data_IF_966500326650
#
_entry.id   IF_966500326650
#
_cell.length_a   1.000
_cell.length_b   1.000
_cell.length_c   1.000
_cell.angle_alpha   90.00
_cell.angle_beta   90.00
_cell.angle_gamma   90.00
#
_symmetry.space_group_name_H-M   'P 1'
#
loop_
_entity.id
_entity.type
_entity.pdbx_description
1 polymer ?
#
# COMPACT_ATOMS: atom_id res chain seq x y z
N UNK A 1 -8.99 3.68 30.93
CA UNK A 1 -9.35 4.67 29.38
C UNK A 1 -7.49 5.37 29.54
N UNK A 2 -6.59 5.52 29.02
CA UNK A 2 -6.09 5.94 28.94
C UNK A 2 -5.75 7.08 28.58
N UNK A 3 -5.17 7.98 29.49
CA UNK A 3 -5.47 9.79 29.93
C UNK A 3 -4.67 10.62 28.47
N UNK A 4 -3.51 9.63 27.80
CA UNK A 4 -2.82 10.21 26.74
C UNK A 4 -3.18 10.45 25.51
N UNK A 5 -4.58 9.47 25.59
CA UNK A 5 -5.13 9.45 24.38
C UNK A 5 -5.93 10.78 24.26
N UNK A 6 -6.32 11.25 25.45
CA UNK A 6 -7.21 12.63 25.17
C UNK A 6 -6.82 13.78 24.40
N UNK A 7 -5.66 14.32 24.25
CA UNK A 7 -5.64 15.42 22.97
C UNK A 7 -5.71 14.71 21.35
N UNK A 8 -5.47 13.96 21.06
CA UNK A 8 -5.95 13.49 20.14
C UNK A 8 -7.38 13.36 20.13
N UNK A 9 -8.19 12.58 21.14
CA UNK A 9 -9.89 12.75 20.83
C UNK A 9 -10.24 13.89 20.88
N UNK A 10 -9.58 15.13 21.38
CA UNK A 10 -9.69 16.68 21.85
C UNK A 10 -9.88 17.39 20.15
N UNK A 11 -8.77 16.98 19.49
CA UNK A 11 -8.20 17.56 18.14
C UNK A 11 -9.43 17.39 17.23
N UNK A 12 -9.57 15.79 17.35
CA UNK A 12 -10.53 15.20 16.22
C UNK A 12 -11.72 15.70 15.81
N UNK A 13 -12.54 16.13 17.80
CA UNK A 13 -13.97 16.66 18.04
C UNK A 13 -13.66 17.84 17.38
N UNK A 14 -13.29 18.55 18.02
CA UNK A 14 -12.94 20.11 17.20
C UNK A 14 -12.87 20.30 15.34
N UNK A 15 -12.20 19.23 15.08
CA UNK A 15 -12.72 19.25 14.05
C UNK A 15 -14.20 19.22 13.40
N UNK A 16 -14.79 17.76 14.11
CA UNK A 16 -16.55 17.99 14.03
C UNK A 16 -17.22 19.09 14.15
N UNK A 17 -17.06 19.63 15.10
CA UNK A 17 -17.83 20.89 15.70
C UNK A 17 -17.61 21.91 15.18
N UNK A 18 -16.22 22.03 14.24
CA UNK A 18 -16.22 22.90 12.97
C UNK A 18 -16.80 22.45 12.06
N UNK A 19 -17.02 21.70 11.49
CA UNK A 19 -17.45 20.96 10.19
C UNK A 19 -19.13 21.37 10.12
N UNK A 20 -19.72 20.93 11.57
CA UNK A 20 -21.22 21.41 11.99
C UNK A 20 -21.64 22.89 11.86
N UNK A 21 -20.82 23.52 12.67
CA UNK A 21 -20.91 25.59 12.13
C UNK A 21 -20.51 25.20 10.90
N UNK A 22 -19.94 25.08 10.02
CA UNK A 22 -19.62 25.03 8.50
C UNK A 22 -20.97 24.57 7.87
N UNK A 23 -21.17 23.51 8.31
CA UNK A 23 -22.82 22.86 7.55
C UNK A 23 -24.31 23.96 7.88
N UNK A 24 -23.99 25.07 8.93
CA UNK A 24 -24.91 25.50 9.63
C UNK A 24 -25.01 27.33 9.40
N UNK A 25 -23.69 27.64 8.79
CA UNK A 25 -23.45 29.07 8.23
C UNK A 25 -23.89 29.34 6.85
N UNK A 26 -24.24 30.71 6.97
CA UNK A 26 -24.79 31.16 5.33
C UNK A 26 -23.84 30.94 5.00
N UNK A 27 -24.08 30.48 3.40
CA UNK A 27 -23.06 30.31 2.10
C UNK A 27 -22.98 32.05 1.64
N UNK A 28 -21.65 32.13 1.86
CA UNK A 28 -20.70 33.98 1.16
C UNK A 28 -20.53 34.61 2.58
N UNK A 29 -20.99 34.06 3.55
CA UNK A 29 -20.76 34.87 4.76
C UNK A 29 -19.14 34.84 5.67
N UNK A 30 -19.15 36.15 6.07
CA UNK A 30 -17.63 35.94 6.73
C UNK A 30 -17.64 34.78 7.83
N UNK A 31 -18.85 34.33 8.40
CA UNK A 31 -18.75 33.37 9.27
C UNK A 31 -18.32 31.97 8.36
N UNK A 32 -19.00 31.80 7.31
CA UNK A 32 -18.45 30.68 6.68
C UNK A 32 -16.73 30.78 6.32
N UNK A 33 -16.27 31.77 5.50
CA UNK A 33 -14.95 32.02 5.22
C UNK A 33 -13.99 31.94 6.84
N UNK A 34 -14.54 32.11 7.77
CA UNK A 34 -14.14 32.04 8.98
C UNK A 34 -14.04 30.76 9.37
N UNK A 35 -14.78 29.76 9.53
CA UNK A 35 -15.01 28.19 9.64
C UNK A 35 -13.85 27.49 8.76
N UNK A 36 -14.50 27.88 7.27
CA UNK A 36 -13.46 27.04 6.58
C UNK A 36 -12.09 27.30 7.09
N UNK A 37 -11.28 28.40 7.17
CA UNK A 37 -9.97 28.83 7.31
C UNK A 37 -9.83 27.92 8.69
N UNK A 38 -10.17 27.97 9.77
CA UNK A 38 -10.37 27.10 11.23
C UNK A 38 -10.79 25.83 11.00
N UNK A 39 -11.27 24.92 9.79
CA UNK A 39 -11.35 23.99 9.70
C UNK A 39 -9.79 23.64 8.65
N UNK A 40 -9.54 24.31 7.97
CA UNK A 40 -8.67 24.02 7.18
C UNK A 40 -7.11 24.07 7.94
N UNK A 41 -6.83 24.51 8.90
CA UNK A 41 -5.64 24.62 10.09
C UNK A 41 -5.75 23.70 11.25
N UNK A 42 -7.02 23.11 11.41
CA UNK A 42 -7.03 22.25 12.29
C UNK A 42 -7.04 20.65 11.66
N UNK A 43 -7.33 20.52 10.09
CA UNK A 43 -7.40 19.48 9.57
C UNK A 43 -5.54 19.48 8.87
N UNK A 44 -4.92 20.18 8.77
CA UNK A 44 -3.54 20.53 8.79
C UNK A 44 -3.20 20.21 9.23
N UNK A 45 -3.34 20.24 10.71
CA UNK A 45 -2.45 19.66 12.25
C UNK A 45 -2.93 18.18 12.63
N UNK A 46 -4.24 17.93 12.27
CA UNK A 46 -4.42 16.43 12.20
C UNK A 46 -4.15 15.37 11.37
N UNK A 47 -3.19 16.01 10.03
CA UNK A 47 -2.75 15.06 9.19
C UNK A 47 -1.11 15.27 9.30
N UNK A 48 -0.53 16.64 10.12
CA UNK A 48 0.37 16.05 10.49
C UNK A 48 1.18 15.65 11.68
N UNK A 49 0.14 15.45 12.76
CA UNK A 49 -0.08 14.39 13.78
C UNK A 49 -0.05 13.08 12.88
N UNK A 50 -1.24 13.08 12.70
CA UNK A 50 -1.15 11.38 11.66
C UNK A 50 0.02 10.77 11.13
N UNK A 51 0.45 11.93 10.18
CA UNK A 51 1.78 11.69 9.88
C UNK A 51 3.22 10.99 10.45
N UNK A 52 3.39 12.29 11.73
CA UNK A 52 4.10 11.59 12.60
C UNK A 52 3.85 10.24 13.25
N UNK A 53 2.76 9.95 13.22
CA UNK A 53 1.91 8.47 14.05
C UNK A 53 2.60 7.40 13.23
N UNK A 54 2.51 7.62 11.91
CA UNK A 54 2.51 6.74 10.96
C UNK A 54 4.21 6.79 10.44
N UNK A 55 4.61 7.34 10.48
CA UNK A 55 6.22 8.02 10.61
C UNK A 55 7.19 6.99 11.66
N UNK A 56 6.90 6.74 13.18
CA UNK A 56 6.83 6.38 14.18
C UNK A 56 6.69 4.68 14.02
N UNK A 57 5.60 4.37 13.25
CA UNK A 57 5.07 2.95 13.34
C UNK A 57 5.77 2.72 12.30
N UNK A 58 6.20 3.18 11.08
CA UNK A 58 7.39 2.62 10.21
C UNK A 58 8.38 2.76 10.57
N UNK A 59 9.43 3.42 11.40
CA UNK A 59 10.21 3.73 12.12
C UNK A 59 10.39 1.56 12.94
N UNK A 60 9.30 2.02 14.03
CA UNK A 60 9.26 0.85 15.14
C UNK A 60 9.50 -0.60 14.03
N UNK A 61 8.88 -1.08 13.13
CA UNK A 61 8.75 -1.69 11.90
C UNK A 61 10.09 -2.00 11.80
N UNK A 62 10.86 -1.20 10.92
CA UNK A 62 11.98 -1.10 10.36
C UNK A 62 13.15 -1.56 11.93
N UNK A 63 12.85 -1.14 12.56
CA UNK A 63 13.99 -1.73 13.90
C UNK A 63 13.78 -3.09 14.07
N UNK A 64 12.53 -3.66 14.22
CA UNK A 64 11.83 -4.54 14.07
C UNK A 64 12.68 -5.90 13.02
N UNK A 65 12.34 -5.32 11.99
CA UNK A 65 13.04 -6.06 10.89
C UNK A 65 14.75 -6.24 10.99
N UNK A 66 15.57 -4.68 11.31
CA UNK A 66 16.52 -5.07 11.48
C UNK A 66 17.14 -6.27 12.71
N UNK A 67 16.55 -6.06 13.96
CA UNK A 67 16.81 -7.13 14.92
C UNK A 67 17.11 -8.94 13.93
N UNK A 68 16.29 -9.23 13.38
CA UNK A 68 16.06 -10.03 12.52
C UNK A 68 17.08 -10.56 11.31
N UNK A 69 17.99 -9.86 10.35
CA UNK A 69 18.13 -9.66 9.17
C UNK A 69 19.51 -10.28 9.85
N UNK A 70 20.25 -11.07 9.09
CA UNK A 70 21.89 -11.24 9.19
C UNK A 70 22.63 -11.02 7.59
N UNK A 71 23.24 -10.10 7.26
CA UNK A 71 24.48 -10.14 6.35
C UNK A 71 25.65 -10.96 6.90
N UNK A 72 25.87 -12.26 5.90
CA UNK A 72 27.03 -13.15 6.10
C UNK A 72 27.88 -12.71 5.10
N UNK A 73 27.57 -13.07 4.39
CA UNK A 73 28.82 -13.19 2.81
C UNK A 73 28.67 -11.96 1.71
N UNK A 74 28.08 -10.78 1.91
CA UNK A 74 27.87 -9.89 1.29
C UNK A 74 27.96 -8.55 1.98
N UNK A 75 28.12 -7.21 1.42
CA UNK A 75 28.07 -5.77 2.07
C UNK A 75 26.74 -5.63 2.75
N UNK A 76 26.91 -5.23 3.76
CA UNK A 76 25.60 -4.69 4.72
C UNK A 76 24.85 -3.50 4.23
N UNK A 77 24.08 -3.37 4.06
CA UNK A 77 22.69 -2.17 3.92
C UNK A 77 22.71 -1.58 5.33
N UNK A 78 22.22 -0.34 5.48
CA UNK A 78 21.58 -0.08 6.80
C UNK A 78 20.33 0.02 6.19
N UNK A 79 19.92 -1.33 7.36
CA UNK A 79 17.91 -1.32 7.14
C UNK A 79 17.34 -0.07 7.48
N UNK A 80 17.41 0.83 8.67
CA UNK A 80 16.80 1.91 9.48
C UNK A 80 17.36 2.49 8.76
N UNK A 81 16.58 3.84 7.94
CA UNK A 81 16.81 4.99 7.06
C UNK A 81 15.46 5.89 7.31
N UNK A 82 15.42 7.60 7.47
CA UNK A 82 14.68 7.99 7.90
C UNK A 82 13.34 8.63 6.74
N UNK A 83 13.86 7.87 4.94
CA UNK A 83 13.24 7.70 4.05
C UNK A 83 11.98 6.47 3.12
N UNK A 84 13.23 5.26 4.38
CA UNK A 84 12.62 3.64 3.94
C UNK A 84 11.30 3.65 5.00
N UNK A 85 10.50 2.55 4.17
CA UNK A 85 9.44 2.27 4.89
C UNK A 85 9.31 0.53 4.18
N UNK A 86 8.66 0.07 4.85
CA UNK A 86 8.86 -1.38 4.17
C UNK A 86 7.22 -1.26 3.61
N UNK A 87 6.97 -1.93 2.21
CA UNK A 87 5.76 -1.87 1.06
C UNK A 87 5.21 -3.12 1.11
N UNK A 88 6.05 -4.41 1.41
CA UNK A 88 5.42 -5.66 1.29
C UNK A 88 6.89 -6.62 1.68
N UNK A 89 6.06 -7.59 2.21
CA UNK A 89 7.33 -8.72 2.87
C UNK A 89 6.03 -10.10 2.40
N UNK A 90 7.11 -11.31 2.29
CA UNK A 90 6.42 -12.37 2.43
C UNK A 90 7.01 -13.78 2.04
N UNK A 91 6.41 -15.04 2.50
CA UNK A 91 7.49 -16.35 1.75
C UNK A 91 7.05 -16.87 0.07
N UNK A 92 8.25 -16.91 -0.23
CA UNK A 92 7.87 -17.92 -1.53
C UNK A 92 9.18 -18.63 -2.01
N UNK A 93 8.51 -19.52 -3.01
CA UNK A 93 9.47 -20.50 -3.46
C UNK A 93 10.41 -19.90 -4.69
N UNK A 94 11.87 -20.15 -4.36
CA UNK A 94 12.99 -20.35 -5.45
C UNK A 94 12.73 -21.39 -6.14
N UNK A 95 12.36 -21.37 -7.27
CA UNK A 95 12.22 -22.65 -8.38
C UNK A 95 14.02 -22.78 -9.30
N UNK A 96 14.84 -23.55 -8.60
CA UNK A 96 16.18 -24.03 -9.03
C UNK A 96 16.16 -25.25 -9.80
N UNK A 97 16.24 -24.90 -11.52
CA UNK A 97 16.57 -25.55 -12.93
C UNK A 97 18.50 -25.88 -12.62
N UNK A 98 18.36 -27.44 -12.38
CA UNK A 98 19.45 -27.73 -12.62
C UNK A 98 19.67 -28.61 -14.15
N UNK A 99 20.33 -27.75 -14.99
CA UNK A 99 20.44 -28.77 -15.97
C UNK A 99 20.77 -29.48 -16.42
N UNK A 100 19.77 -30.63 -17.64
CA UNK A 100 20.61 -31.82 -17.58
C UNK A 100 20.32 -31.98 -19.06
N UNK A 101 21.44 -32.86 -19.94
CA UNK A 101 20.58 -32.69 -21.19
C UNK A 101 20.13 -33.97 -21.50
N UNK A 102 19.72 -34.51 -21.04
CA UNK A 102 18.99 -36.06 -20.88
C UNK A 102 17.88 -36.46 -20.00
N UNK A 103 16.63 -35.78 -20.24
CA UNK A 103 15.76 -36.32 -19.30
C UNK A 103 15.08 -35.22 -18.09
N UNK A 104 13.85 -35.01 -17.52
CA UNK A 104 13.18 -34.47 -16.77
C UNK A 104 13.51 -34.85 -15.53
N UNK A 105 14.32 -34.06 -14.79
CA UNK A 105 14.69 -33.97 -13.05
C UNK A 105 13.85 -33.25 -12.84
N UNK A 106 13.08 -33.41 -11.18
CA UNK A 106 12.16 -32.68 -10.44
C UNK A 106 12.98 -31.52 -10.38
N UNK A 107 12.51 -30.42 -10.56
CA UNK A 107 12.64 -29.17 -9.90
C UNK A 107 12.60 -28.79 -7.99
N UNK A 108 13.78 -28.16 -7.84
CA UNK A 108 13.94 -28.11 -6.27
C UNK A 108 13.54 -26.37 -6.07
N UNK A 109 12.49 -26.80 -5.44
CA UNK A 109 11.49 -25.26 -4.80
C UNK A 109 12.32 -25.42 -3.29
N UNK A 110 13.05 -24.29 -3.26
CA UNK A 110 14.19 -23.37 -2.08
C UNK A 110 12.92 -22.09 -1.28
N UNK A 111 12.39 -22.47 -0.14
CA UNK A 111 12.44 -21.37 0.47
C UNK A 111 12.77 -20.44 0.41
N UNK A 112 12.13 -19.49 0.14
CA UNK A 112 12.90 -18.25 0.37
C UNK A 112 12.08 -16.70 1.19
N UNK A 113 12.21 -15.72 1.62
CA UNK A 113 11.71 -14.76 2.51
C UNK A 113 11.92 -13.04 1.58
N UNK A 114 10.98 -12.52 1.04
CA UNK A 114 11.69 -11.52 0.47
C UNK A 114 10.97 -9.75 1.49
N UNK A 115 11.74 -9.22 2.00
CA UNK A 115 11.39 -7.68 2.15
C UNK A 115 11.36 -6.49 1.14
N UNK A 116 10.30 -6.26 0.52
CA UNK A 116 10.28 -4.97 -0.28
C UNK A 116 10.30 -4.03 0.34
N UNK A 117 11.29 -3.17 0.63
CA UNK A 117 11.32 -1.91 1.11
C UNK A 117 10.66 -1.00 -0.39
N UNK A 118 10.32 0.51 -0.03
CA UNK A 118 10.14 1.32 -0.85
C UNK A 118 11.53 1.80 -1.99
N UNK A 119 12.41 1.35 -1.15
CA UNK A 119 13.87 2.06 -2.12
C UNK A 119 14.79 0.55 -2.10
N UNK A 120 14.46 -0.61 -1.82
CA UNK A 120 15.18 -2.06 -1.85
C UNK A 120 14.26 -3.40 -1.84
N UNK A 121 14.81 -4.11 -2.13
CA UNK A 121 14.05 -5.64 -2.54
C UNK A 121 15.26 -6.41 -1.40
N UNK A 122 14.91 -7.00 -0.37
CA UNK A 122 15.88 -7.94 0.25
C UNK A 122 14.85 -9.49 -0.36
N UNK A 123 16.42 -10.34 -0.57
CA UNK A 123 15.86 -11.52 -1.11
C UNK A 123 16.66 -12.59 0.04
N UNK A 124 16.01 -13.25 1.00
CA UNK A 124 16.14 -13.75 2.36
C UNK A 124 15.97 -15.06 2.45
N UNK A 125 16.91 -15.89 3.14
CA UNK A 125 16.34 -17.74 3.54
C UNK A 125 16.34 -17.35 4.84
N UNK A 126 15.28 -17.74 5.52
CA UNK A 126 14.54 -18.29 6.96
C UNK A 126 15.51 -18.84 7.40
N UNK A 127 16.22 -18.61 8.39
CA UNK A 127 17.04 -19.40 9.28
C UNK A 127 16.69 -20.39 10.48
N UNK A 128 15.77 -19.72 11.42
CA UNK A 128 14.64 -19.76 12.56
C UNK A 128 13.81 -19.21 12.41
N UNK A 129 12.44 -19.02 13.33
CA UNK A 129 11.59 -18.36 13.55
C UNK A 129 11.69 -16.92 13.52
N UNK A 130 13.52 -16.67 13.89
CA UNK A 130 13.50 -15.02 14.20
C UNK A 130 14.74 -14.38 13.66
N UNK A 131 15.37 -15.43 12.42
CA UNK A 131 16.59 -14.84 12.31
C UNK A 131 16.30 -15.32 10.82
N UNK A 132 16.96 -14.11 9.29
CA UNK A 132 16.76 -14.03 7.84
C UNK A 132 18.11 -14.13 7.86
N UNK A 133 18.88 -14.64 6.75
CA UNK A 133 20.04 -14.18 6.24
C UNK A 133 19.70 -13.78 5.02
N UNK A 134 20.63 -12.70 4.30
CA UNK A 134 20.67 -12.36 3.06
C UNK A 134 21.22 -12.90 1.84
N UNK A 135 20.68 -13.62 1.00
CA UNK A 135 20.92 -13.94 -0.36
C UNK A 135 21.23 -13.39 -1.13
N UNK A 136 20.42 -12.48 -1.49
CA UNK A 136 21.13 -11.50 -2.32
C UNK A 136 20.00 -9.99 -1.66
N UNK A 137 20.20 -8.42 -2.64
CA UNK A 137 19.36 -7.63 -3.13
C UNK A 137 19.66 -6.49 -3.79
N UNK A 138 18.75 -6.08 -4.03
CA UNK A 138 19.29 -4.83 -5.38
C UNK A 138 18.05 -3.27 -4.75
N UNK A 139 18.80 -2.35 -5.44
CA UNK A 139 17.99 -0.96 -5.35
C UNK A 139 16.60 -1.40 -6.15
N UNK A 140 15.63 -0.67 -6.06
CA UNK A 140 14.11 -1.19 -6.29
C UNK A 140 13.94 -0.82 -7.91
N UNK A 141 14.90 0.35 -8.39
CA UNK A 141 14.59 0.82 -9.67
C UNK A 141 15.19 -0.16 -10.60
N UNK A 142 16.22 -1.04 -9.89
CA UNK A 142 17.04 -2.16 -10.77
C UNK A 142 16.14 -3.11 -10.77
N UNK A 143 14.80 -3.49 -10.23
CA UNK A 143 14.39 -4.96 -9.69
C UNK A 143 13.04 -4.92 -11.02
N UNK A 144 13.14 -5.81 -12.16
CA UNK A 144 12.28 -6.11 -12.91
C UNK A 144 11.18 -7.55 -12.91
N UNK A 145 10.06 -7.16 -13.20
CA UNK A 145 9.24 -8.27 -12.76
C UNK A 145 8.56 -9.30 -13.75
N UNK A 146 8.68 -10.39 -14.36
CA UNK A 146 7.88 -10.83 -15.49
C UNK A 146 7.01 -12.35 -15.02
N UNK A 147 5.70 -12.24 -15.38
CA UNK A 147 4.88 -13.10 -14.80
C UNK A 147 5.53 -14.70 -15.97
N UNK A 148 5.25 -15.40 -15.76
CA UNK A 148 5.64 -16.79 -16.17
C UNK A 148 4.66 -17.75 -16.63
N UNK A 149 4.45 -17.39 -18.17
CA UNK A 149 3.31 -18.27 -18.65
C UNK A 149 3.16 -20.20 -18.18
N UNK A 150 4.07 -20.51 -18.28
CA UNK A 150 4.34 -21.68 -17.60
C UNK A 150 3.88 -22.72 -16.88
N UNK A 151 4.33 -21.70 -15.68
CA UNK A 151 4.50 -22.49 -14.42
C UNK A 151 3.23 -21.58 -13.20
N UNK A 152 2.01 -22.46 -13.08
CA UNK A 152 1.25 -21.21 -11.83
C UNK A 152 1.86 -20.65 -10.97
N UNK A 153 1.27 -19.35 -10.49
CA UNK A 153 1.60 -18.57 -9.37
C UNK A 153 3.04 -18.15 -9.44
N UNK A 154 3.61 -18.03 -11.09
CA UNK A 154 4.72 -17.94 -10.50
C UNK A 154 5.48 -16.46 -11.80
N UNK A 155 6.84 -16.07 -11.04
CA UNK A 155 7.61 -14.92 -11.90
C UNK A 155 8.81 -15.34 -11.87
N UNK A 156 9.65 -14.76 -13.27
CA UNK A 156 11.04 -14.00 -12.99
C UNK A 156 10.90 -13.27 -12.42
N UNK A 157 11.99 -12.98 -11.59
CA UNK A 157 12.78 -11.59 -10.87
C UNK A 157 14.18 -11.65 -11.81
N UNK A 158 14.46 -10.51 -12.40
CA UNK A 158 15.54 -9.95 -12.84
C UNK A 158 16.19 -8.63 -12.16
N UNK A 159 17.23 -9.40 -11.71
CA UNK A 159 18.23 -8.02 -10.63
C UNK A 159 19.09 -7.31 -11.97
N UNK A 160 18.92 -6.34 -12.10
CA UNK A 160 19.79 -5.76 -13.34
C UNK A 160 21.01 -5.57 -12.22
N UNK A 161 21.42 -5.26 -11.15
CA UNK A 161 22.58 -4.73 -10.66
C UNK A 161 22.31 -5.31 -9.00
N UNK A 162 22.62 -6.22 -8.93
CA UNK A 162 22.63 -7.11 -7.61
C UNK A 162 23.35 -6.60 -6.80
N UNK A 163 23.50 -6.90 -5.60
CA UNK A 163 24.46 -6.75 -4.56
C UNK A 163 26.49 -6.90 -4.31
N UNK A 164 26.32 -7.79 -5.57
CA UNK A 164 27.86 -8.01 -6.06
C UNK A 164 28.08 -7.39 -7.70
N UNK A 165 27.21 -6.52 -7.72
CA UNK A 165 27.19 -5.88 -8.91
C UNK A 165 26.75 -6.29 -9.99
N UNK A 166 25.75 -7.50 -10.65
CA UNK A 166 25.84 -8.23 -11.36
C UNK A 166 24.79 -8.66 -11.79
N UNK A 167 23.66 -8.65 -13.35
CA UNK A 167 22.64 -8.98 -13.17
C UNK A 167 22.42 -10.32 -13.25
N UNK A 168 21.22 -10.70 -12.59
CA UNK A 168 20.63 -12.10 -12.12
C UNK A 168 19.12 -12.16 -12.34
N UNK A 169 19.37 -13.26 -13.27
CA UNK A 169 17.44 -13.78 -13.42
C UNK A 169 16.98 -14.87 -11.90
N UNK A 170 15.49 -15.03 -11.66
CA UNK A 170 15.71 -15.78 -10.68
C UNK A 170 14.19 -15.92 -10.85
N UNK A 171 13.95 -17.52 -11.14
CA UNK A 171 12.39 -17.34 -10.92
C UNK A 171 12.06 -18.17 -9.45
N UNK A 172 10.72 -17.36 -9.16
CA UNK A 172 9.97 -17.54 -7.46
C UNK A 172 8.69 -17.99 -8.14
N UNK A 173 8.01 -18.87 -7.76
CA UNK A 173 6.60 -19.14 -7.17
C UNK A 173 6.30 -18.78 -5.73
N UNK A 174 4.99 -17.76 -5.77
CA UNK A 174 3.95 -17.40 -4.65
C UNK A 174 3.36 -18.50 -4.21
N UNK A 175 3.08 -18.50 -3.26
CA UNK A 175 1.96 -19.33 -2.50
C UNK A 175 0.43 -19.61 -3.03
N UNK A 176 0.15 -18.04 -3.80
CA UNK A 176 -1.24 -18.23 -4.42
C UNK A 176 -1.15 -16.97 -5.51
N UNK A 177 -2.57 -17.45 -6.11
CA UNK A 177 -2.58 -16.30 -7.41
C UNK A 177 -2.80 -14.64 -6.86
N UNK A 178 -3.39 -14.54 -5.95
CA UNK A 178 -3.43 -13.33 -5.28
C UNK A 178 -2.27 -12.85 -4.54
N UNK A 179 -1.02 -13.78 -4.02
CA UNK A 179 0.14 -13.12 -3.77
C UNK A 179 1.32 -13.12 -4.79
N UNK A 180 1.04 -13.76 -6.09
CA UNK A 180 1.75 -13.52 -7.58
C UNK A 180 1.28 -11.93 -7.83
N UNK A 181 -0.25 -11.76 -7.66
CA UNK A 181 -0.84 -10.03 -8.22
C UNK A 181 -0.05 -9.44 -7.17
N UNK A 182 -0.48 -9.46 -5.97
CA UNK A 182 0.11 -8.13 -5.58
C UNK A 182 1.68 -8.00 -5.29
N UNK A 183 2.47 -9.54 -5.78
CA UNK A 183 3.62 -9.16 -5.78
C UNK A 183 4.38 -8.40 -6.90
N UNK A 184 3.72 -8.65 -8.61
CA UNK A 184 3.09 -8.11 -9.85
C UNK A 184 3.45 -6.82 -9.14
N UNK A 185 2.00 -6.44 -8.73
CA UNK A 185 1.41 -4.78 -8.50
C UNK A 185 2.93 -4.04 -7.63
N UNK A 186 3.16 -4.61 -6.91
CA UNK A 186 4.38 -3.80 -6.21
C UNK A 186 5.91 -3.31 -7.14
N UNK A 187 5.66 -3.65 -8.22
CA UNK A 187 6.99 -3.14 -8.96
C UNK A 187 6.07 -2.53 -9.98
N UNK A 188 6.39 -1.05 -10.69
CA UNK A 188 6.33 -0.22 -11.71
C UNK A 188 6.47 -1.16 -12.69
N UNK A 189 5.47 -1.68 -13.61
CA UNK A 189 5.29 -2.45 -14.77
C UNK A 189 5.93 -1.22 -15.95
N UNK A 190 6.95 -1.39 -16.57
CA UNK A 190 7.02 -0.23 -17.98
C UNK A 190 6.41 -1.03 -19.66
N UNK A 191 5.25 -1.78 -18.67
CA UNK A 191 4.43 -2.65 -19.70
C UNK A 191 3.37 -2.26 -19.46
N UNK A 192 2.81 -1.20 -20.29
CA UNK A 192 1.00 -0.64 -20.02
C UNK A 192 0.79 -1.78 -20.86
N UNK A 193 1.03 -3.05 -20.76
CA UNK A 193 0.53 -4.33 -21.79
C UNK A 193 -1.41 -4.77 -21.02
N UNK A 194 -2.08 -4.17 -20.84
CA UNK A 194 -3.60 -4.34 -20.29
C UNK A 194 -3.75 -5.69 -20.87
N UNK A 195 -2.96 -7.22 -20.84
CA UNK A 195 -4.26 -8.05 -20.83
C UNK A 195 -3.31 -9.57 -20.66
N UNK A 196 -3.57 -9.68 -19.34
CA UNK A 196 -2.76 -10.80 -18.80
C UNK A 196 -3.35 -11.42 -17.75
N UNK A 197 -5.07 -12.08 -17.66
CA UNK A 197 -5.60 -13.03 -16.71
C UNK A 197 -6.50 -11.62 -16.03
N UNK A 198 -8.04 -12.55 -16.15
CA UNK A 198 -9.16 -12.20 -15.45
C UNK A 198 -9.67 -11.13 -14.67
N UNK A 199 -8.67 -10.09 -14.72
CA UNK A 199 -9.27 -9.47 -13.94
C UNK A 199 -9.34 -8.23 -14.10
N UNK A 200 -10.39 -7.40 -13.65
CA UNK A 200 -10.74 -6.24 -13.83
C UNK A 200 -10.10 -4.85 -13.21
N UNK A 201 -9.01 -4.16 -14.14
CA UNK A 201 -8.11 -3.34 -13.49
C UNK A 201 -9.16 -1.98 -14.13
N UNK A 202 -10.03 -1.12 -13.07
CA UNK A 202 -10.56 -0.10 -13.23
C UNK A 202 -10.37 0.86 -13.78
N UNK A 203 -10.83 2.24 -14.58
CA UNK A 203 -10.18 3.58 -14.60
C UNK A 203 -10.39 3.97 -13.31
N UNK A 204 -9.63 5.32 -13.06
CA UNK A 204 -10.06 6.03 -11.63
C UNK A 204 -11.80 6.86 -11.92
N UNK A 205 -12.03 6.59 -13.23
CA UNK A 205 -13.14 7.48 -13.34
C UNK A 205 -14.91 6.73 -13.42
N UNK A 206 -14.13 5.34 -13.53
CA UNK A 206 -15.66 4.46 -13.73
C UNK A 206 -14.99 3.22 -12.07
N UNK A 207 -14.66 3.58 -11.40
CA UNK A 207 -14.18 2.41 -10.16
C UNK A 207 -15.32 2.37 -9.17
N UNK A 208 -15.41 1.05 -9.46
CA UNK A 208 -16.72 0.64 -8.49
C UNK A 208 -16.63 1.39 -6.86
N UNK A 209 -17.40 1.42 -6.46
CA UNK A 209 -17.23 2.11 -4.49
C UNK A 209 -17.52 1.14 -3.96
N UNK A 210 -17.04 0.51 -2.70
CA UNK A 210 -17.52 -0.05 -1.83
C UNK A 210 -17.65 0.18 -0.12
N UNK A 211 -18.10 -0.33 0.45
CA UNK A 211 -18.50 0.33 2.07
C UNK A 211 -18.10 -0.74 2.76
N UNK A 212 -17.26 -0.62 3.80
CA UNK A 212 -16.89 -1.48 4.62
C UNK A 212 -17.85 -1.36 5.91
N UNK A 213 -18.16 -2.59 5.85
CA UNK A 213 -19.18 -3.81 6.76
C UNK A 213 -18.44 -4.46 8.00
N UNK A 214 -17.63 -4.77 8.27
CA UNK A 214 -16.74 -5.10 9.54
C UNK A 214 -15.53 -4.92 9.58
N UNK A 215 -15.59 -4.69 10.56
CA UNK A 215 -13.77 -4.17 10.85
C UNK A 215 -12.51 -5.40 10.34
N UNK A 216 -11.55 -4.72 9.77
CA UNK A 216 -10.23 -5.48 9.32
C UNK A 216 -8.56 -4.91 9.53
N UNK A 217 -8.05 -5.21 10.13
CA UNK A 217 -6.67 -5.12 10.42
C UNK A 217 -5.66 -5.64 10.05
N UNK A 218 -5.20 -4.71 8.98
CA UNK A 218 -3.82 -5.11 8.13
C UNK A 218 -2.85 -5.91 8.55
N UNK A 219 -2.72 -7.13 8.55
CA UNK A 219 -1.86 -8.40 8.19
C UNK A 219 -0.52 -7.63 7.46
N UNK A 220 -0.43 -7.14 6.50
CA UNK A 220 0.86 -7.28 5.57
C UNK A 220 0.88 -5.92 5.47
N UNK A 221 2.16 -5.57 4.99
CA UNK A 221 2.30 -3.80 5.14
C UNK A 221 1.43 -3.15 3.82
N UNK A 222 1.28 -4.04 2.42
CA UNK A 222 0.29 -3.69 1.26
C UNK A 222 -1.10 -3.77 1.68
N UNK A 223 -1.39 -3.82 3.18
CA UNK A 223 -2.83 -4.02 2.93
C UNK A 223 -3.28 -3.09 4.03
N UNK A 224 -4.61 -2.88 3.65
CA UNK A 224 -5.61 -1.30 3.76
C UNK A 224 -6.37 -1.92 5.30
N UNK A 225 -6.00 -1.15 6.60
CA UNK A 225 -7.02 -1.51 7.78
C UNK A 225 -8.61 -0.82 7.72
N UNK A 226 -9.44 -1.42 7.57
CA UNK A 226 -10.50 -1.37 7.68
C UNK A 226 -11.41 -0.78 8.53
N UNK A 227 -12.07 0.42 8.84
CA UNK A 227 -13.29 0.53 9.82
C UNK A 227 -14.44 0.78 9.14
N UNK A 228 -16.04 0.01 9.99
CA UNK A 228 -16.93 0.19 9.75
C UNK A 228 -17.11 1.60 9.24
N UNK A 229 -17.75 1.34 7.65
CA UNK A 229 -18.38 3.15 6.86
C UNK A 229 -17.44 3.47 6.19
N UNK A 230 -16.05 2.99 6.16
CA UNK A 230 -14.91 3.49 5.49
C UNK A 230 -15.50 2.83 4.09
N UNK A 231 -15.56 3.80 2.78
CA UNK A 231 -15.90 4.27 1.70
C UNK A 231 -14.50 4.05 0.80
N UNK A 232 -13.93 2.98 0.00
CA UNK A 232 -13.33 3.11 -1.08
C UNK A 232 -13.69 2.45 -2.35
N UNK A 233 -12.96 2.93 -3.20
CA UNK A 233 -13.29 3.05 -4.89
C UNK A 233 -11.90 1.70 -4.97
N UNK A 234 -12.63 1.21 -5.79
CA UNK A 234 -11.34 -0.14 -6.26
C UNK A 234 -10.81 -0.21 -7.06
N UNK A 235 -10.07 -0.43 -7.14
CA UNK A 235 -8.77 -0.15 -8.29
C UNK A 235 -8.35 -1.92 -9.36
N UNK A 236 -8.49 -2.63 -8.82
CA UNK A 236 -8.33 -3.88 -9.36
C UNK A 236 -9.28 -5.44 -7.96
N UNK A 237 -9.43 -6.06 -8.70
CA UNK A 237 -9.69 -7.36 -8.12
C UNK A 237 -9.21 -8.57 -8.42
N UNK A 238 -8.70 -8.91 -7.69
CA UNK A 238 -8.21 -10.71 -7.54
C UNK A 238 -9.69 -11.95 -7.87
N UNK A 239 -8.98 -12.53 -8.48
CA UNK A 239 -10.14 -14.04 -8.60
C UNK A 239 -10.46 -14.90 -6.67
N UNK A 240 -9.27 -14.85 -6.22
CA UNK A 240 -9.36 -15.00 -5.08
C UNK A 240 -9.44 -14.36 -3.40
N UNK A 241 -11.00 -13.25 -4.13
CA UNK A 241 -11.28 -12.58 -3.34
C UNK A 241 -10.62 -11.51 -2.52
N UNK A 242 -9.51 -10.65 -3.10
CA UNK A 242 -9.00 -9.45 -3.03
C UNK A 242 -8.74 -8.28 -3.65
N UNK A 243 -8.98 -7.09 -3.11
CA UNK A 243 -9.54 -5.69 -3.59
C UNK A 243 -8.30 -4.53 -3.23
N UNK A 244 -7.54 -4.62 -4.33
CA UNK A 244 -6.90 -3.46 -4.31
C UNK A 244 -7.82 -1.64 -4.31
N UNK A 245 -7.75 -1.26 -3.09
CA UNK A 245 -8.48 0.34 -3.44
C UNK A 245 -7.91 1.37 -2.66
N UNK A 246 -8.43 2.22 -2.88
CA UNK A 246 -8.18 3.84 -2.23
C UNK A 246 -9.08 4.34 -1.36
N UNK A 247 -9.16 4.85 -0.15
CA UNK A 247 -9.56 4.75 1.06
C UNK A 247 -10.35 5.79 0.79
N UNK A 248 -11.69 6.92 1.26
CA UNK A 248 -12.07 8.49 0.19
C UNK A 248 -11.59 8.85 0.99
N UNK A 249 -11.21 8.48 2.74
CA UNK A 249 -11.57 9.48 3.86
C UNK A 249 -10.03 10.19 4.08
N UNK A 250 -8.92 9.60 3.90
CA UNK A 250 -7.94 10.13 3.62
C UNK A 250 -6.85 9.75 2.53
N UNK A 251 -7.21 8.96 1.51
CA UNK A 251 -6.47 9.14 0.29
C UNK A 251 -5.58 7.37 0.16
N UNK A 252 -5.54 6.90 1.48
CA UNK A 252 -4.71 5.63 1.51
C UNK A 252 -5.17 4.36 0.66
N UNK A 253 -4.41 3.81 -0.49
CA UNK A 253 -4.14 2.99 -0.88
C UNK A 253 -3.72 1.39 -0.30
N UNK A 254 -4.72 1.01 -0.34
CA UNK A 254 -3.77 -0.82 -0.41
C UNK A 254 -5.32 -2.00 -0.54
N UNK A 255 -4.50 -3.33 -0.52
CA UNK A 255 -5.13 -4.25 -0.58
C UNK A 255 -6.02 -4.70 1.17
N UNK A 256 -7.02 -5.57 0.57
CA UNK A 256 -8.10 -6.20 1.25
C UNK A 256 -8.98 -7.00 1.14
N UNK A 257 -9.15 -8.04 1.99
CA UNK A 257 -10.17 -8.88 1.95
C UNK A 257 -11.67 -8.20 1.36
N UNK A 258 -12.24 -9.22 0.42
CA UNK A 258 -13.94 -8.78 -0.11
C UNK A 258 -14.80 -8.95 0.85
N UNK A 259 -14.56 -10.13 1.44
CA UNK A 259 -15.36 -10.39 2.84
C UNK A 259 -15.75 -9.07 3.54
N UNK A 260 -15.01 -8.55 3.93
CA UNK A 260 -15.48 -7.05 4.69
C UNK A 260 -15.87 -5.61 3.59
N UNK A 261 -16.53 -5.93 3.00
CA UNK A 261 -17.13 -5.21 2.24
C UNK A 261 -17.94 -5.38 1.24
N UNK A 262 -18.86 -4.28 1.09
CA UNK A 262 -20.38 -4.66 0.50
C UNK A 262 -19.70 -3.45 -0.78
N UNK A 263 -20.62 -3.64 -2.41
CA UNK A 263 -20.57 -2.52 -3.15
C UNK A 263 -21.53 -1.80 -3.22
N UNK A 264 -21.74 -0.57 -3.11
CA UNK A 264 -22.53 0.62 -3.60
C UNK A 264 -22.99 1.03 -4.87
N UNK A 265 -23.79 -0.04 -4.80
CA UNK A 265 -25.05 0.31 -6.61
C UNK A 265 -25.88 0.80 -6.41
N UNK A 266 -26.08 1.71 -5.36
CA UNK A 266 -27.15 2.92 -5.70
C UNK A 266 -26.45 3.49 -6.30
N UNK A 267 -26.58 3.87 -7.53
CA UNK A 267 -26.52 5.32 -8.36
C UNK A 267 -26.78 6.78 -7.50
N UNK A 268 -27.58 6.68 -6.97
CA UNK A 268 -28.12 8.16 -5.90
C UNK A 268 -27.11 7.86 -4.95
N UNK A 269 -26.30 7.14 -4.20
CA UNK A 269 -25.20 7.33 -3.73
C UNK A 269 -23.83 7.65 -4.18
N UNK A 270 -23.83 6.81 -5.32
CA UNK A 270 -22.76 7.36 -5.82
C UNK A 270 -22.36 9.17 -6.54
N UNK A 271 -24.09 9.24 -7.06
CA UNK A 271 -23.80 10.37 -7.23
C UNK A 271 -23.68 11.46 -6.25
N UNK A 272 -24.10 11.11 -5.30
CA UNK A 272 -23.99 11.77 -4.05
C UNK A 272 -22.35 12.03 -3.45
N UNK A 273 -21.93 11.00 -3.53
CA UNK A 273 -20.17 10.87 -3.05
C UNK A 273 -19.67 11.32 -4.18
N UNK A 274 -19.82 11.41 -5.57
CA UNK A 274 -19.10 11.91 -6.38
C UNK A 274 -19.79 13.49 -6.07
N UNK A 275 -20.47 14.29 -5.62
CA UNK A 275 -20.44 15.46 -5.28
C UNK A 275 -20.04 16.08 -4.78
N UNK A 276 -20.07 15.78 -2.89
CA UNK A 276 -19.42 15.45 -1.75
C UNK A 276 -17.74 15.92 -2.22
N UNK A 277 -17.40 14.87 -2.99
CA UNK A 277 -16.01 14.79 -3.04
C UNK A 277 -15.41 16.17 -3.86
N UNK A 278 -16.63 16.42 -4.78
CA UNK A 278 -16.27 17.69 -5.81
C UNK A 278 -16.42 18.93 -4.98
N UNK A 279 -17.50 18.75 -4.21
CA UNK A 279 -17.39 20.09 -3.31
C UNK A 279 -16.50 20.63 -2.78
N UNK A 280 -15.86 19.58 -2.13
CA UNK A 280 -14.56 19.52 -0.74
C UNK A 280 -13.58 19.18 -1.60
N UNK A 281 -13.29 19.47 -2.93
CA UNK A 281 -12.15 19.50 -3.63
C UNK A 281 -11.62 20.77 -4.41
N UNK A 282 -13.59 21.39 -4.58
CA UNK A 282 -13.70 23.02 -5.43
C UNK A 282 -13.18 24.00 -3.84
N UNK A 283 -13.49 23.62 -2.88
CA UNK A 283 -13.45 24.43 -1.50
C UNK A 283 -11.81 24.35 -0.99
N UNK A 284 -11.66 23.18 -1.24
CA UNK A 284 -9.70 23.15 -1.34
C UNK A 284 -9.16 23.84 -2.29
N UNK A 285 -9.28 23.71 -3.49
CA UNK A 285 -8.73 24.45 -4.68
C UNK A 285 -8.80 25.77 -4.56
N UNK A 286 -9.70 26.51 -4.13
CA UNK A 286 -10.06 28.31 -4.03
C UNK A 286 -9.34 28.54 -3.07
N UNK A 287 -8.48 27.92 -2.27
CA UNK A 287 -7.85 28.58 -1.11
C UNK A 287 -6.04 27.90 -1.78
N UNK A 288 -5.86 27.39 -2.99
CA UNK A 288 -5.00 26.96 -3.41
C UNK A 288 -4.44 28.57 -4.58
N UNK A 289 -5.48 28.90 -4.95
CA UNK A 289 -5.86 30.35 -6.15
C UNK A 289 -5.58 31.56 -5.33
N UNK A 290 -5.58 32.00 -4.13
CA UNK A 290 -4.74 33.38 -3.35
C UNK A 290 -3.90 33.86 -3.48
N UNK A 291 -2.61 34.36 -4.93
CA UNK A 291 -1.71 34.58 -4.49
C UNK A 291 -2.07 35.71 -3.82
N UNK A 292 -0.88 35.99 -2.49
CA UNK A 292 -1.01 36.83 -1.27
C UNK A 292 -1.17 38.53 -2.42
N UNK A 293 -1.80 39.13 -2.15
CA UNK A 293 -1.89 40.74 -2.00
C UNK A 293 -1.50 40.96 -0.44
N UNK A 294 -0.52 41.51 -0.33
CA UNK A 294 0.04 42.46 0.10
C UNK A 294 1.41 43.36 -0.20
#
# INVERSE_FOLDING_TARGET
MSFLLLPFQRITRIKMLIENILKRTEEGSEGEQNASKALDAVSKIIQECNREVGRMKQTEELIYISSKIEFDKMKAIPIISHNRFLEKQGELSEVQQKGSLFGIKPTKLSPVYFFLFNDFLLITQKKSSDRHVVLDYAHRSLVQLQSCPTMENSFFLTLLENSQRKTCDRLFKAPSQSDLQRWVAAFPSKTSDASSGSDTIYEDWDCPQVHCVEQYTATQADELTLDPADIINVLCKTSEGWYEGIRLSDGKKGWFPSRYVQEITNEHVRRRNLRERYRVLQAARQLVTRPGET
#
